data_IF_825576452492
#
_entry.id   IF_825576452492
#
_cell.length_a   1.000
_cell.length_b   1.000
_cell.length_c   1.000
_cell.angle_alpha   90.00
_cell.angle_beta   90.00
_cell.angle_gamma   90.00
#
_symmetry.space_group_name_H-M   'P 1'
#
loop_
_entity.id
_entity.type
_entity.pdbx_description
1 polymer ?
#
# COMPACT_ATOMS: atom_id res chain seq x y z
N UNK A 1 -26.58 -12.96 -16.11
CA UNK A 1 -25.76 -13.90 -15.13
C UNK A 1 -26.27 -13.61 -13.74
N UNK A 2 -26.92 -15.06 -12.74
CA UNK A 2 -27.38 -14.46 -11.76
C UNK A 2 -26.31 -14.40 -10.54
N UNK A 3 -26.33 -13.41 -9.41
CA UNK A 3 -25.80 -12.84 -8.68
C UNK A 3 -24.81 -13.82 -7.70
N UNK A 4 -25.07 -14.94 -7.71
CA UNK A 4 -24.42 -15.92 -6.84
C UNK A 4 -23.30 -16.73 -7.51
N UNK A 5 -23.63 -16.73 -8.93
CA UNK A 5 -22.69 -16.74 -9.84
C UNK A 5 -21.49 -16.08 -10.50
N UNK A 6 -21.67 -14.41 -10.28
CA UNK A 6 -21.01 -13.40 -10.51
C UNK A 6 -20.19 -13.54 -8.96
N UNK A 7 -20.50 -13.76 -7.96
CA UNK A 7 -19.69 -13.31 -6.63
C UNK A 7 -18.70 -14.58 -6.71
N UNK A 8 -19.23 -16.11 -7.16
CA UNK A 8 -18.41 -17.01 -7.21
C UNK A 8 -17.32 -16.84 -8.84
N UNK A 9 -17.71 -16.30 -9.47
CA UNK A 9 -16.36 -15.58 -10.05
C UNK A 9 -15.17 -15.24 -9.69
N UNK A 10 -16.04 -13.74 -8.99
CA UNK A 10 -14.87 -12.98 -8.08
C UNK A 10 -14.61 -13.77 -7.51
N UNK A 11 -14.66 -14.42 -6.69
CA UNK A 11 -13.78 -14.94 -5.75
C UNK A 11 -12.72 -15.92 -6.31
N UNK A 12 -12.59 -16.91 -7.57
CA UNK A 12 -12.10 -17.41 -8.32
C UNK A 12 -10.72 -16.44 -8.83
N UNK A 13 -11.65 -15.42 -9.45
CA UNK A 13 -10.30 -14.46 -10.24
C UNK A 13 -9.53 -13.84 -9.34
N UNK A 14 -10.13 -13.13 -8.09
CA UNK A 14 -9.20 -12.71 -6.36
C UNK A 14 -8.33 -13.73 -6.09
N UNK A 15 -8.27 -15.03 -5.89
CA UNK A 15 -7.41 -16.62 -5.98
C UNK A 15 -6.46 -16.45 -7.06
N UNK A 16 -7.11 -16.16 -8.66
CA UNK A 16 -5.92 -16.66 -9.57
C UNK A 16 -4.86 -15.18 -9.03
N UNK A 17 -5.41 -13.58 -9.11
CA UNK A 17 -4.70 -13.06 -9.20
C UNK A 17 -3.61 -12.78 -8.02
N UNK A 18 -3.96 -13.48 -6.64
CA UNK A 18 -3.19 -13.61 -5.72
C UNK A 18 -2.12 -14.23 -6.16
N UNK A 19 -2.18 -15.59 -6.37
CA UNK A 19 -1.56 -16.64 -6.97
C UNK A 19 -0.54 -16.10 -8.39
N UNK A 20 -0.97 -14.85 -8.81
CA UNK A 20 0.24 -13.95 -10.03
C UNK A 20 1.04 -13.16 -8.84
N UNK A 21 -0.21 -12.57 -8.02
CA UNK A 21 1.20 -11.37 -7.10
C UNK A 21 2.55 -12.30 -6.36
N UNK A 22 2.23 -13.77 -5.72
CA UNK A 22 2.64 -14.44 -5.13
C UNK A 22 4.20 -14.44 -5.90
N UNK A 23 3.78 -15.04 -7.31
CA UNK A 23 4.76 -15.50 -7.93
C UNK A 23 5.59 -14.41 -8.66
N UNK A 24 5.32 -13.03 -8.70
CA UNK A 24 5.88 -11.62 -9.02
C UNK A 24 6.41 -10.95 -7.61
N UNK A 25 5.96 -11.87 -6.72
CA UNK A 25 6.70 -11.07 -5.34
C UNK A 25 6.38 -9.68 -4.82
N UNK A 26 5.04 -9.78 -5.20
CA UNK A 26 4.52 -8.23 -5.36
C UNK A 26 3.34 -8.35 -4.25
N UNK A 27 2.80 -7.43 -3.38
CA UNK A 27 2.09 -7.11 -2.52
C UNK A 27 0.49 -6.78 -2.66
N UNK A 28 -0.20 -7.17 -1.80
CA UNK A 28 -2.12 -6.63 -2.22
C UNK A 28 -2.50 -5.64 -2.53
N UNK A 29 -2.94 -5.32 -2.92
CA UNK A 29 -3.50 -3.82 -2.24
C UNK A 29 -3.65 -3.15 -1.20
N UNK A 30 -3.22 -2.24 -1.14
CA UNK A 30 -3.39 -1.62 0.14
C UNK A 30 -2.49 -2.00 1.39
N UNK A 31 -2.16 -2.68 1.44
CA UNK A 31 -0.80 -3.55 1.93
C UNK A 31 0.03 -2.50 2.40
N UNK A 32 0.46 -2.03 3.77
CA UNK A 32 1.25 -1.52 4.53
C UNK A 32 2.58 -2.24 4.30
N UNK A 33 3.46 -1.60 3.41
CA UNK A 33 4.88 -2.11 3.58
C UNK A 33 6.12 -1.22 4.74
N UNK A 34 5.58 -0.41 4.66
CA UNK A 34 6.80 0.48 5.40
C UNK A 34 5.66 1.55 6.10
N UNK A 35 6.29 1.37 7.58
CA UNK A 35 5.17 2.67 8.17
C UNK A 35 6.35 3.03 9.63
N UNK A 36 7.04 4.26 9.42
CA UNK A 36 7.82 4.90 10.57
C UNK A 36 7.23 6.20 10.84
N UNK A 37 7.51 7.23 12.09
CA UNK A 37 7.20 8.79 12.44
C UNK A 37 8.44 9.21 11.57
N UNK A 38 8.20 10.44 11.11
CA UNK A 38 8.62 11.24 10.06
C UNK A 38 9.94 12.02 10.86
N UNK A 39 9.68 12.35 12.26
CA UNK A 39 10.98 12.43 13.05
C UNK A 39 10.44 12.22 14.69
N UNK A 40 11.12 11.76 15.95
CA UNK A 40 10.87 11.98 16.88
C UNK A 40 9.88 12.75 17.50
N UNK A 41 10.37 13.84 17.00
CA UNK A 41 9.12 15.72 17.71
C UNK A 41 7.70 15.32 16.68
N UNK A 42 7.78 14.78 15.58
CA UNK A 42 6.71 14.97 14.38
C UNK A 42 5.62 13.44 15.14
N UNK A 43 4.33 14.65 14.96
CA UNK A 43 2.98 13.76 14.86
C UNK A 43 2.79 13.34 13.46
N UNK A 44 3.88 13.56 12.44
CA UNK A 44 3.46 12.82 10.99
C UNK A 44 4.28 11.26 10.98
N UNK A 45 3.71 9.91 10.36
CA UNK A 45 4.16 9.15 9.94
C UNK A 45 4.19 9.39 8.53
N UNK A 46 5.48 8.75 8.29
CA UNK A 46 5.30 8.25 6.88
C UNK A 46 5.26 7.02 6.63
N UNK A 47 4.34 6.16 5.89
CA UNK A 47 3.59 5.37 5.13
C UNK A 47 4.05 4.89 3.88
N UNK A 48 4.12 3.85 3.54
CA UNK A 48 4.20 3.15 2.11
C UNK A 48 3.03 1.87 1.78
N UNK A 49 2.32 2.46 0.92
CA UNK A 49 1.31 1.17 0.88
C UNK A 49 1.69 0.80 -0.75
N UNK A 50 1.11 -0.49 -1.10
CA UNK A 50 1.53 -1.36 -1.96
C UNK A 50 -0.19 -0.73 -3.05
N UNK A 51 0.21 -0.71 -4.28
CA UNK A 51 -1.17 -0.08 -5.31
C UNK A 51 -1.33 -1.76 -5.61
N UNK A 52 -0.73 -2.51 -5.73
CA UNK A 52 -1.25 -4.05 -6.00
C UNK A 52 -0.86 -5.06 -7.62
N UNK A 53 -0.52 -3.69 -8.11
CA UNK A 53 0.69 -4.66 -9.52
C UNK A 53 1.52 -4.07 -9.51
N UNK A 54 2.40 -4.26 -8.44
CA UNK A 54 3.81 -3.91 -8.37
C UNK A 54 3.84 -2.40 -7.93
N UNK A 55 3.26 -1.55 -8.34
CA UNK A 55 3.41 0.21 -7.92
C UNK A 55 3.01 -0.19 -6.43
N UNK A 56 3.69 1.06 -5.93
CA UNK A 56 3.51 1.90 -4.51
C UNK A 56 3.20 3.27 -4.90
N UNK A 57 2.64 3.53 -3.24
CA UNK A 57 2.20 5.06 -2.51
C UNK A 57 3.34 5.46 -1.51
N UNK A 58 3.85 6.75 -1.27
CA UNK A 58 4.24 7.12 -0.28
C UNK A 58 3.25 8.17 0.18
N UNK A 59 2.76 7.78 1.34
CA UNK A 59 2.10 8.89 1.90
C UNK A 59 2.61 9.49 3.31
N UNK A 60 2.81 10.89 3.32
CA UNK A 60 3.32 11.42 4.61
C UNK A 60 1.23 11.95 5.62
N UNK A 61 1.54 10.76 6.64
CA UNK A 61 0.06 11.43 7.31
C UNK A 61 0.13 11.93 8.75
N UNK A 62 -0.67 12.71 9.27
CA UNK A 62 -1.10 13.02 10.58
C UNK A 62 -2.21 12.32 11.16
N UNK A 63 -2.13 11.58 12.36
CA UNK A 63 -3.09 11.28 12.94
C UNK A 63 -3.11 9.79 13.41
N UNK A 64 -4.35 8.91 13.16
CA UNK A 64 -4.25 7.41 13.69
C UNK A 64 -4.62 6.53 12.44
N UNK A 65 -3.39 6.12 11.80
CA UNK A 65 -3.95 5.84 10.24
C UNK A 65 -3.50 4.39 10.70
N UNK A 66 -4.39 3.34 9.81
CA UNK A 66 -5.67 3.90 8.76
C UNK A 66 -6.96 4.31 8.95
N UNK A 67 -7.11 4.61 10.57
CA UNK A 67 -8.44 4.67 10.76
C UNK A 67 -8.83 6.43 10.71
N UNK A 68 -8.18 7.35 11.25
CA UNK A 68 -8.56 8.76 11.29
C UNK A 68 -7.36 9.56 11.11
N UNK A 69 -6.86 10.04 10.09
CA UNK A 69 -5.42 10.72 9.75
C UNK A 69 -5.94 11.88 8.40
N UNK A 70 -4.99 12.32 8.43
CA UNK A 70 -4.90 13.42 7.00
C UNK A 70 -3.67 13.08 6.33
N UNK A 71 -3.61 13.19 4.97
CA UNK A 71 -2.71 12.84 4.45
C UNK A 71 -2.06 14.38 3.97
N UNK A 72 -0.58 14.36 4.38
CA UNK A 72 0.10 15.92 4.24
C UNK A 72 0.50 16.09 3.13
N UNK A 73 1.13 14.73 2.65
CA UNK A 73 1.79 14.38 1.18
C UNK A 73 1.47 13.37 0.69
N UNK A 74 1.42 13.03 -0.97
CA UNK A 74 1.29 11.46 -1.29
C UNK A 74 2.07 11.98 -2.45
N UNK A 75 3.16 10.63 -2.94
CA UNK A 75 3.98 10.49 -4.04
C UNK A 75 3.53 8.93 -4.75
N UNK A 76 3.31 8.57 -5.86
CA UNK A 76 3.59 7.63 -6.42
C UNK A 76 4.55 7.41 -6.99
N UNK A 77 4.74 5.86 -6.79
CA UNK A 77 6.14 4.95 -7.70
C UNK A 77 5.92 4.01 -8.50
N UNK A 78 6.80 4.00 -9.09
CA UNK A 78 6.18 2.47 -10.16
C UNK A 78 6.58 1.40 -9.43
N UNK A 79 7.18 1.03 -8.67
CA UNK A 79 7.86 0.17 -7.51
C UNK A 79 7.38 -0.11 -6.12
N UNK A 80 7.16 -0.94 -5.48
CA UNK A 80 7.32 -0.99 -4.25
C UNK A 80 8.57 -0.23 -3.27
N UNK A 81 9.75 -1.28 -4.50
CA UNK A 81 11.39 -0.62 -3.48
C UNK A 81 11.74 0.43 -3.70
N UNK A 82 11.17 1.61 -5.15
CA UNK A 82 11.66 2.68 -5.21
C UNK A 82 10.31 3.55 -4.01
N UNK A 83 9.44 3.22 -3.55
CA UNK A 83 8.54 3.72 -2.20
C UNK A 83 9.11 3.70 -1.41
N UNK A 84 9.74 2.28 -0.84
CA UNK A 84 9.96 2.26 0.77
C UNK A 84 11.76 2.69 0.50
N UNK A 85 12.71 2.48 -0.55
CA UNK A 85 14.04 3.37 -0.37
C UNK A 85 13.61 5.34 -0.58
N UNK A 86 12.53 5.52 -0.78
CA UNK A 86 12.15 7.06 -0.74
C UNK A 86 11.54 7.08 0.99
N UNK A 87 11.34 6.27 1.67
CA UNK A 87 10.28 6.55 2.58
C UNK A 87 11.71 6.50 3.50
N UNK A 88 12.23 5.55 3.65
CA UNK A 88 13.78 5.59 4.28
C UNK A 88 14.47 6.83 4.12
N UNK A 89 14.40 7.44 3.08
CA UNK A 89 15.37 8.74 3.35
C UNK A 89 14.72 10.13 3.47
N UNK A 90 13.29 9.96 4.09
CA UNK A 90 13.16 10.73 5.08
C UNK A 90 12.46 10.65 6.39
N UNK A 91 13.03 9.58 6.76
CA UNK A 91 13.25 9.16 7.84
C UNK A 91 14.64 9.20 9.37
N UNK A 92 15.53 9.59 8.06
CA UNK A 92 17.07 10.33 8.27
C UNK A 92 17.12 11.67 8.90
#
# INVERSE_FOLDING_TARGET
MNKRRQLRKLAKLEQEAQKIRENLRISQSSEVLYRAPQSTWSDNDIVVEAGGQGDARLLIVEGNYPIDYLIKFQRFFASEDEACEAADQLTK
#
